data_IF_658446209396
#
_entry.id   IF_658446209396
#
_cell.length_a   1.000
_cell.length_b   1.000
_cell.length_c   1.000
_cell.angle_alpha   90.00
_cell.angle_beta   90.00
_cell.angle_gamma   90.00
#
_symmetry.space_group_name_H-M   'P 1'
#
loop_
_entity.id
_entity.type
_entity.pdbx_description
1 polymer ?
#
# COMPACT_ATOMS: atom_id res chain seq x y z
N UNK A 1 -36.28 -18.54 -8.29
CA UNK A 1 -35.05 -18.92 -7.45
C UNK A 1 -34.15 -17.43 -7.42
N UNK A 2 -34.71 -16.71 -6.40
CA UNK A 2 -34.00 -15.31 -6.33
C UNK A 2 -32.68 -15.51 -5.64
N UNK A 3 -31.93 -14.64 -6.14
CA UNK A 3 -30.44 -14.77 -5.66
C UNK A 3 -30.34 -13.53 -4.87
N UNK A 4 -30.46 -13.75 -3.84
CA UNK A 4 -30.18 -12.78 -2.44
C UNK A 4 -29.00 -11.84 -2.79
N UNK A 5 -29.17 -10.76 -3.37
CA UNK A 5 -27.87 -9.94 -3.17
C UNK A 5 -27.05 -10.00 -2.13
N UNK A 6 -25.56 -10.62 -2.10
CA UNK A 6 -24.67 -10.35 -0.77
C UNK A 6 -24.70 -9.33 -0.58
N UNK A 7 -24.93 -9.04 0.81
CA UNK A 7 -24.67 -7.46 1.12
C UNK A 7 -23.17 -7.34 2.40
N UNK A 8 -22.31 -7.81 1.82
CA UNK A 8 -21.28 -7.73 2.99
C UNK A 8 -20.11 -6.23 2.77
N UNK A 9 -20.20 -5.91 1.62
CA UNK A 9 -19.14 -4.29 1.12
C UNK A 9 -20.30 -2.75 1.53
N UNK A 10 -21.58 -3.00 1.73
CA UNK A 10 -22.36 -1.79 2.71
C UNK A 10 -21.82 -1.98 4.07
N UNK A 11 -21.87 -3.07 4.65
CA UNK A 11 -21.94 -3.46 6.08
C UNK A 11 -20.00 -3.02 6.71
N UNK A 12 -19.07 -3.04 5.76
CA UNK A 12 -17.80 -2.41 6.30
C UNK A 12 -17.88 -1.34 6.11
N UNK A 13 -18.29 -0.84 4.74
CA UNK A 13 -17.97 0.50 4.60
C UNK A 13 -18.81 1.64 5.54
N UNK A 14 -19.54 0.77 6.02
CA UNK A 14 -20.84 1.77 6.85
C UNK A 14 -20.28 2.29 8.52
N UNK A 15 -19.15 1.01 8.43
CA UNK A 15 -18.14 1.55 9.67
C UNK A 15 -17.50 2.50 9.57
N UNK A 16 -16.88 2.63 8.67
CA UNK A 16 -15.35 3.90 8.13
C UNK A 16 -16.17 5.29 8.07
N UNK A 17 -16.04 6.38 8.74
CA UNK A 17 -16.26 7.61 8.80
C UNK A 17 -15.26 8.21 7.45
N UNK A 18 -16.23 8.09 6.66
CA UNK A 18 -16.16 8.83 4.96
C UNK A 18 -16.63 8.67 3.97
N UNK A 19 -16.74 9.58 2.83
CA UNK A 19 -16.96 9.03 1.42
C UNK A 19 -15.82 8.48 0.90
N UNK A 20 -16.12 7.55 0.31
CA UNK A 20 -15.16 6.91 -1.23
C UNK A 20 -15.35 8.20 -1.81
N UNK A 21 -13.75 7.83 -2.17
CA UNK A 21 -12.65 8.77 -3.42
C UNK A 21 -12.19 8.32 -4.50
N UNK A 22 -12.14 9.00 -5.55
CA UNK A 22 -11.09 8.56 -6.30
C UNK A 22 -10.53 9.73 -7.31
N UNK A 23 -9.13 9.58 -7.72
CA UNK A 23 -8.65 10.82 -8.32
C UNK A 23 -7.86 11.87 -7.24
N UNK A 24 -8.10 11.22 -6.00
CA UNK A 24 -7.97 12.43 -4.93
C UNK A 24 -6.49 13.01 -4.95
N UNK A 25 -5.89 13.72 -5.07
CA UNK A 25 -4.82 15.06 -4.68
C UNK A 25 -5.08 15.99 -3.84
N UNK A 26 -4.01 15.78 -2.85
CA UNK A 26 -3.45 16.24 -1.62
C UNK A 26 -1.94 17.07 -2.11
N UNK A 27 -1.61 18.03 -1.78
CA UNK A 27 -0.19 18.68 -2.07
C UNK A 27 -0.32 20.35 -0.62
N UNK A 28 0.45 19.66 0.02
CA UNK A 28 0.81 20.45 1.24
C UNK A 28 2.43 21.02 1.49
N UNK A 29 2.66 22.02 1.37
CA UNK A 29 3.89 22.55 1.64
C UNK A 29 4.44 22.33 3.21
N UNK A 30 3.98 22.07 4.12
CA UNK A 30 4.64 22.39 5.47
C UNK A 30 3.63 21.50 6.11
N UNK A 31 2.95 21.19 6.14
CA UNK A 31 1.37 20.93 6.96
C UNK A 31 1.39 18.71 6.82
N UNK A 32 1.77 18.22 7.74
CA UNK A 32 1.74 16.74 8.12
C UNK A 32 -0.03 16.78 7.47
N UNK A 33 0.16 15.62 6.66
CA UNK A 33 -1.02 14.90 5.92
C UNK A 33 -1.61 13.42 7.09
N UNK A 34 -2.53 13.96 7.44
CA UNK A 34 -2.95 13.02 8.62
C UNK A 34 -4.45 12.20 7.83
N UNK A 35 -5.14 11.14 8.12
CA UNK A 35 -6.42 10.62 8.19
C UNK A 35 -6.89 9.36 7.65
N UNK A 36 -7.86 9.16 7.17
CA UNK A 36 -8.32 8.20 6.75
C UNK A 36 -8.86 8.11 5.45
N UNK A 37 -8.47 7.37 3.98
CA UNK A 37 -8.88 7.89 2.99
C UNK A 37 -9.30 6.66 2.29
N UNK A 38 -10.70 7.04 1.79
CA UNK A 38 -11.31 5.55 1.21
C UNK A 38 -11.52 5.42 0.00
N UNK A 39 -10.46 5.06 -0.93
CA UNK A 39 -10.13 4.59 -2.15
C UNK A 39 -11.24 3.51 -3.28
N UNK A 40 -11.72 4.51 -3.97
CA UNK A 40 -12.63 3.60 -5.19
C UNK A 40 -12.70 3.61 -6.17
N UNK A 41 -11.36 2.94 -6.76
CA UNK A 41 -11.05 3.00 -8.35
C UNK A 41 -11.90 2.83 -9.19
N UNK A 42 -13.56 2.20 -8.70
CA UNK A 42 -14.60 2.48 -9.97
C UNK A 42 -15.43 3.65 -9.95
N UNK A 43 -15.10 4.46 -8.93
CA UNK A 43 -16.07 5.85 -8.78
C UNK A 43 -15.44 6.72 -10.01
N UNK A 44 -16.50 7.15 -10.74
CA UNK A 44 -16.63 7.71 -11.95
C UNK A 44 -16.44 9.51 -11.65
N UNK A 45 -15.55 10.13 -12.17
CA UNK A 45 -15.40 11.68 -11.89
C UNK A 45 -15.56 12.03 -12.88
N UNK A 46 -16.41 13.06 -12.60
CA UNK A 46 -16.79 13.75 -14.04
C UNK A 46 -15.14 14.78 -14.27
N UNK A 47 -14.22 14.63 -15.87
CA UNK A 47 -13.39 15.67 -15.88
C UNK A 47 -12.71 17.25 -15.56
N UNK A 48 -14.18 17.44 -14.99
CA UNK A 48 -13.86 19.02 -14.53
C UNK A 48 -13.88 19.21 -13.41
N UNK A 49 -13.77 17.60 -12.58
CA UNK A 49 -13.74 17.57 -11.06
C UNK A 49 -12.28 16.98 -10.68
N UNK A 50 -11.86 16.81 -11.94
CA UNK A 50 -10.64 15.69 -11.75
C UNK A 50 -9.44 16.97 -11.43
N UNK A 51 -8.34 16.68 -10.65
CA UNK A 51 -6.78 17.49 -10.32
C UNK A 51 -6.27 17.92 -11.99
N UNK A 52 -6.00 18.54 -11.64
CA UNK A 52 -4.78 19.25 -12.63
C UNK A 52 -4.19 18.34 -13.04
N UNK A 53 -3.34 17.89 -13.88
CA UNK A 53 -2.32 17.17 -14.43
C UNK A 53 -1.04 18.18 -13.82
N UNK A 54 0.07 17.47 -13.91
CA UNK A 54 1.31 17.77 -13.82
C UNK A 54 2.07 18.29 -15.23
N UNK A 55 3.03 18.69 -14.76
CA UNK A 55 3.67 19.05 -16.37
C UNK A 55 4.26 17.79 -17.03
N UNK A 56 3.82 17.52 -17.88
CA UNK A 56 4.04 15.94 -18.81
C UNK A 56 3.54 14.90 -18.16
N UNK A 57 2.54 15.01 -17.08
CA UNK A 57 1.54 14.04 -16.78
C UNK A 57 0.55 13.63 -17.81
N UNK A 58 -0.11 12.56 -17.98
CA UNK A 58 -1.29 12.25 -18.81
C UNK A 58 -2.27 11.85 -18.49
N UNK A 59 -3.27 11.48 -18.68
CA UNK A 59 -4.40 11.20 -18.15
C UNK A 59 -4.51 9.65 -17.56
N UNK A 60 -3.41 8.85 -17.76
CA UNK A 60 -3.27 7.68 -18.37
C UNK A 60 -2.13 7.38 -17.15
N UNK A 61 -1.32 8.25 -16.66
CA UNK A 61 -0.43 8.35 -15.11
C UNK A 61 -1.40 9.32 -13.88
N UNK A 62 -2.47 9.45 -14.21
CA UNK A 62 -3.46 9.91 -13.43
C UNK A 62 -3.82 8.80 -11.95
N UNK A 63 -3.16 9.56 -10.46
CA UNK A 63 -3.16 8.13 -9.46
C UNK A 63 -4.43 8.36 -8.83
N UNK A 64 -5.09 7.45 -8.77
CA UNK A 64 -6.41 6.88 -7.86
C UNK A 64 -6.33 7.72 -6.49
N UNK A 65 -4.99 8.03 -6.17
CA UNK A 65 -4.78 8.60 -4.72
C UNK A 65 -2.96 9.12 -4.96
N UNK A 66 -2.91 10.46 -4.72
CA UNK A 66 -1.82 11.33 -4.83
C UNK A 66 -1.54 11.99 -3.34
N UNK A 67 -0.97 11.94 -2.74
CA UNK A 67 -0.55 12.60 -1.48
C UNK A 67 1.01 13.18 -1.15
N UNK A 68 1.21 14.33 -1.02
CA UNK A 68 2.10 15.00 -1.02
C UNK A 68 2.69 16.22 -0.29
N UNK A 69 3.64 15.98 0.52
CA UNK A 69 4.13 16.93 1.38
C UNK A 69 5.48 17.22 1.24
N UNK A 70 5.98 18.74 1.30
CA UNK A 70 7.50 19.45 1.62
C UNK A 70 7.99 19.27 3.19
N UNK A 71 7.41 19.46 3.91
CA UNK A 71 7.60 19.57 5.19
C UNK A 71 7.16 19.30 5.88
N UNK A 72 6.38 18.11 5.47
CA UNK A 72 5.43 17.62 6.83
C UNK A 72 5.54 16.03 6.91
N UNK A 73 5.18 15.16 7.97
CA UNK A 73 4.95 13.91 7.99
C UNK A 73 3.71 13.49 7.15
N UNK A 74 3.68 12.02 6.90
CA UNK A 74 2.05 11.51 6.33
C UNK A 74 2.16 10.53 6.97
N UNK A 75 0.94 10.24 7.81
CA UNK A 75 0.39 9.08 8.54
C UNK A 75 -0.89 9.03 8.32
N UNK A 76 -1.10 8.15 7.70
CA UNK A 76 -2.55 7.53 7.11
C UNK A 76 -2.93 5.77 6.84
N UNK A 77 -4.33 5.95 6.98
CA UNK A 77 -4.99 4.74 6.67
C UNK A 77 -5.94 4.80 5.33
N UNK A 78 -5.01 4.19 4.48
CA UNK A 78 -6.08 3.66 2.77
C UNK A 78 -6.75 2.47 3.11
N UNK A 79 -8.11 2.76 2.81
CA UNK A 79 -8.82 1.79 2.38
C UNK A 79 -9.37 1.22 0.90
N UNK A 80 -8.56 0.17 0.64
CA UNK A 80 -9.24 0.14 -1.15
C UNK A 80 -10.77 -0.25 -0.71
N UNK A 81 -11.37 -0.34 -1.87
CA UNK A 81 -12.54 -0.80 -2.05
C UNK A 81 -12.80 -1.88 -3.13
N UNK A 82 -12.59 -3.15 -3.01
CA UNK A 82 -12.72 -4.17 -3.94
C UNK A 82 -14.34 -4.40 -4.82
N UNK A 83 -14.47 -4.68 -5.90
CA UNK A 83 -15.65 -5.09 -6.80
C UNK A 83 -15.43 -5.91 -7.14
N UNK A 84 -16.81 -7.27 -7.08
CA UNK A 84 -16.47 -8.49 -7.80
C UNK A 84 -16.72 -8.44 -9.14
N UNK A 85 -15.44 -9.05 -9.84
CA UNK A 85 -15.89 -8.49 -11.57
C UNK A 85 -17.07 -8.87 -12.01
N UNK A 86 -18.02 -8.48 -12.56
CA UNK A 86 -19.14 -8.06 -13.64
C UNK A 86 -18.59 -7.67 -14.63
N UNK A 87 -17.39 -8.20 -15.71
CA UNK A 87 -17.47 -8.52 -17.02
C UNK A 87 -16.90 -7.09 -17.82
N UNK A 88 -16.17 -5.92 -17.29
CA UNK A 88 -16.17 -4.77 -17.64
C UNK A 88 -14.65 -4.21 -17.64
N UNK A 89 -14.00 -4.80 -19.02
CA UNK A 89 -12.56 -4.37 -19.37
C UNK A 89 -11.87 -2.74 -18.47
N UNK A 90 -11.26 -3.01 -17.31
CA UNK A 90 -11.00 -1.83 -16.49
C UNK A 90 -9.52 -2.13 -16.92
N UNK A 91 -9.25 -1.18 -17.76
CA UNK A 91 -7.78 -0.90 -18.23
C UNK A 91 -7.06 -0.31 -16.77
N UNK A 92 -6.05 -0.90 -16.45
CA UNK A 92 -4.92 -0.64 -15.09
C UNK A 92 -5.40 -0.70 -14.00
N UNK A 93 -4.54 -1.13 -13.22
CA UNK A 93 -4.17 -1.04 -11.57
C UNK A 93 -4.16 -0.01 -10.79
N UNK A 94 -4.76 -0.25 -9.50
CA UNK A 94 -5.08 1.05 -8.83
C UNK A 94 -3.83 1.84 -8.57
N UNK A 95 -3.59 2.67 -8.27
CA UNK A 95 -2.39 3.16 -8.52
C UNK A 95 -1.71 4.88 -7.09
N UNK A 96 -1.29 4.59 -6.16
CA UNK A 96 -1.47 5.05 -5.07
C UNK A 96 0.21 5.86 -5.19
N UNK A 97 0.00 7.11 -4.79
CA UNK A 97 1.39 7.80 -4.80
C UNK A 97 1.25 8.60 -3.62
N UNK A 98 2.67 8.40 -2.75
CA UNK A 98 2.55 8.79 -0.95
C UNK A 98 4.13 9.27 -1.18
N UNK A 99 4.08 10.76 -0.91
CA UNK A 99 5.31 11.68 -0.70
C UNK A 99 5.87 12.87 0.31
N UNK A 100 6.92 12.40 0.91
CA UNK A 100 7.27 13.78 1.61
C UNK A 100 8.73 14.06 0.99
N UNK A 101 9.43 15.69 1.16
CA UNK A 101 10.75 15.90 1.14
C UNK A 101 11.18 15.42 2.55
N UNK A 102 10.60 16.34 3.63
CA UNK A 102 11.59 16.22 4.70
C UNK A 102 10.18 15.85 5.83
N UNK A 103 10.20 14.61 6.17
CA UNK A 103 9.05 14.36 6.85
C UNK A 103 8.77 12.17 6.71
N UNK A 104 8.68 12.03 8.16
CA UNK A 104 8.75 10.13 8.09
C UNK A 104 7.03 10.22 7.27
N UNK A 105 6.78 9.41 6.58
CA UNK A 105 5.88 8.41 6.28
C UNK A 105 5.45 7.36 6.62
N UNK A 106 4.41 7.18 7.37
CA UNK A 106 3.34 6.12 7.67
C UNK A 106 2.02 5.86 6.58
N UNK A 107 1.92 4.41 6.23
CA UNK A 107 0.64 3.99 5.26
C UNK A 107 0.43 2.72 5.96
N UNK A 108 -0.91 2.85 6.01
CA UNK A 108 -1.57 1.40 6.11
C UNK A 108 -2.75 1.35 5.18
N UNK A 109 -2.59 0.55 4.47
CA UNK A 109 -3.40 -0.07 3.36
C UNK A 109 -4.26 -1.12 4.11
N UNK A 110 -5.02 -1.27 3.35
CA UNK A 110 -6.75 -2.07 4.42
C UNK A 110 -7.42 -2.60 2.80
N UNK A 111 -7.83 -3.37 3.03
CA UNK A 111 -8.67 -4.09 1.79
C UNK A 111 -9.95 -4.19 2.41
N UNK A 112 -11.24 -4.07 1.13
CA UNK A 112 -11.97 -4.12 1.72
C UNK A 112 -13.10 -4.74 0.36
N UNK A 113 -13.41 -6.07 1.62
CA UNK A 113 -13.50 -7.51 0.24
C UNK A 113 -12.75 -7.67 -0.76
N UNK A 114 -12.76 -8.40 -1.95
CA UNK A 114 -11.87 -8.65 -3.06
C UNK A 114 -11.18 -7.40 -3.65
N UNK A 115 -10.17 -7.12 -3.39
CA UNK A 115 -9.55 -5.63 -3.98
C UNK A 115 -9.04 -6.17 -4.95
N UNK A 116 -8.61 -5.03 -6.41
CA UNK A 116 -8.24 -5.10 -7.53
C UNK A 116 -6.43 -5.26 -7.07
N UNK A 117 -6.02 -5.63 -8.03
CA UNK A 117 -4.09 -5.40 -7.54
C UNK A 117 -3.97 -4.02 -7.65
N UNK A 118 -3.40 -3.34 -6.99
CA UNK A 118 -2.91 -2.12 -7.01
C UNK A 118 -1.27 -1.94 -6.78
N UNK A 119 -0.56 -0.79 -7.41
CA UNK A 119 0.71 -0.33 -6.82
C UNK A 119 0.78 1.14 -6.36
N UNK A 120 1.36 0.89 -5.32
CA UNK A 120 1.85 1.54 -3.88
C UNK A 120 3.54 1.95 -3.80
N UNK A 121 3.52 3.71 -4.57
CA UNK A 121 4.53 3.89 -4.79
C UNK A 121 5.09 5.16 -3.68
N UNK A 122 5.85 4.79 -2.32
CA UNK A 122 6.14 5.35 -1.12
C UNK A 122 8.02 6.35 -1.04
N UNK A 123 7.48 7.60 -1.23
CA UNK A 123 8.97 8.11 -1.48
C UNK A 123 9.32 9.53 -0.26
N UNK A 124 9.94 8.82 0.32
CA UNK A 124 10.14 10.53 1.42
C UNK A 124 12.48 10.67 0.85
N UNK A 125 12.43 11.87 0.93
CA UNK A 125 13.94 12.54 0.81
C UNK A 125 14.79 12.81 2.03
N UNK A 126 14.13 12.83 3.60
CA UNK A 126 14.58 12.86 4.83
C UNK A 126 13.68 12.51 5.91
N UNK A 127 13.33 10.94 6.25
CA UNK A 127 12.97 10.57 6.95
C UNK A 127 12.37 8.88 6.94
N UNK A 128 11.87 8.61 7.99
CA UNK A 128 11.54 7.33 8.09
C UNK A 128 10.18 6.31 7.09
N UNK A 129 10.25 5.47 6.31
CA UNK A 129 8.87 5.01 5.92
C UNK A 129 8.56 3.34 6.47
N UNK A 130 7.60 3.66 6.76
CA UNK A 130 7.19 2.54 7.53
C UNK A 130 5.59 2.33 6.95
N UNK A 131 5.36 0.75 6.53
CA UNK A 131 4.50 0.42 4.86
C UNK A 131 3.85 -0.54 5.90
N UNK A 132 2.33 -0.71 6.00
CA UNK A 132 1.78 -1.64 6.44
C UNK A 132 0.41 -2.09 5.49
N UNK A 133 0.96 -3.28 4.57
CA UNK A 133 -0.14 -4.39 3.64
C UNK A 133 -1.08 -4.68 4.22
N UNK A 134 -2.33 -5.12 3.72
CA UNK A 134 -3.26 -5.92 3.94
C UNK A 134 -2.20 -7.43 3.57
N UNK A 135 -2.98 -8.53 4.32
CA UNK A 135 -2.54 -10.17 4.50
C UNK A 135 -2.29 -10.81 3.03
N UNK A 136 -3.57 -9.91 1.79
CA UNK A 136 -4.16 -10.30 0.87
C UNK A 136 -2.87 -9.94 -0.41
N UNK A 137 -2.02 -8.98 -0.06
CA UNK A 137 -1.07 -8.78 -0.90
C UNK A 137 -0.17 -9.42 -1.56
N UNK A 138 -0.07 -9.65 -2.65
CA UNK A 138 0.95 -10.95 -3.25
C UNK A 138 1.40 -10.12 -4.74
N UNK A 139 2.59 -10.14 -4.56
CA UNK A 139 3.61 -9.07 -5.01
C UNK A 139 4.86 -8.57 -5.41
N UNK A 140 5.17 -8.43 -5.97
CA UNK A 140 6.92 -7.40 -5.50
C UNK A 140 7.00 -6.59 -5.16
N UNK A 141 7.86 -6.32 -3.93
CA UNK A 141 7.86 -5.25 -3.11
C UNK A 141 9.44 -4.67 -3.29
N UNK A 142 9.68 -3.36 -3.83
CA UNK A 142 11.24 -3.06 -3.89
C UNK A 142 11.42 -1.87 -2.64
N UNK A 143 12.76 -2.38 -1.82
CA UNK A 143 12.56 -1.00 -0.77
C UNK A 143 14.26 -0.39 -1.07
N UNK A 144 14.18 1.05 -1.46
CA UNK A 144 15.74 1.49 -1.22
C UNK A 144 15.46 2.32 -0.15
N UNK A 145 17.06 2.51 -0.10
CA UNK A 145 17.60 3.29 1.19
C UNK A 145 18.72 4.04 0.50
N UNK A 146 19.56 5.63 0.73
CA UNK A 146 20.38 5.25 0.12
C UNK A 146 21.66 5.46 1.60
N UNK A 147 20.98 5.98 2.47
CA UNK A 147 21.95 5.83 3.99
C UNK A 147 21.08 5.21 5.31
N UNK A 148 20.36 4.28 5.10
CA UNK A 148 19.95 3.38 5.96
C UNK A 148 19.26 1.84 5.81
N UNK A 149 18.80 1.01 6.47
CA UNK A 149 18.43 -0.19 6.46
C UNK A 149 16.96 -0.42 5.85
N UNK A 150 16.75 -1.54 5.11
CA UNK A 150 15.71 -1.75 4.37
C UNK A 150 15.14 -2.91 5.39
N UNK A 151 14.08 -3.19 5.73
CA UNK A 151 13.42 -4.88 6.62
C UNK A 151 12.47 -4.60 6.13
N UNK A 152 11.77 -5.72 6.34
CA UNK A 152 10.71 -7.01 6.48
C UNK A 152 10.04 -6.81 7.57
N UNK A 153 9.39 -7.18 8.07
CA UNK A 153 8.90 -7.90 9.38
C UNK A 153 8.94 -9.54 9.68
N UNK A 154 8.89 -10.07 10.67
CA UNK A 154 9.10 -11.93 10.68
C UNK A 154 8.08 -12.68 9.86
N UNK A 155 7.18 -11.89 9.75
CA UNK A 155 6.02 -12.68 9.04
C UNK A 155 5.77 -12.35 7.87
N UNK A 156 6.13 -10.85 7.26
CA UNK A 156 6.23 -10.78 5.86
C UNK A 156 7.43 -11.16 5.53
N UNK A 157 8.60 -11.60 5.94
CA UNK A 157 9.21 -12.38 5.31
C UNK A 157 9.39 -13.54 5.20
N UNK A 158 8.73 -14.28 6.13
CA UNK A 158 8.46 -15.69 6.02
C UNK A 158 7.62 -15.67 4.76
N UNK A 159 6.45 -14.98 4.68
CA UNK A 159 5.96 -15.02 3.71
C UNK A 159 6.44 -14.58 2.32
N UNK A 160 7.67 -14.20 1.98
CA UNK A 160 8.20 -13.47 0.85
C UNK A 160 9.64 -14.47 0.40
N UNK A 161 9.92 -14.46 -1.01
CA UNK A 161 11.04 -15.04 -1.30
C UNK A 161 11.71 -13.88 -1.82
N UNK A 162 13.24 -13.44 -1.18
CA UNK A 162 14.02 -12.47 -1.86
C UNK A 162 14.59 -12.73 -3.40
N UNK A 163 14.63 -11.82 -3.88
CA UNK A 163 15.06 -11.47 -5.77
C UNK A 163 16.24 -11.09 -5.69
N UNK A 164 16.58 -10.27 -4.69
CA UNK A 164 18.01 -9.77 -4.65
C UNK A 164 18.21 -8.36 -4.50
N UNK A 165 19.91 -8.18 -4.64
CA UNK A 165 19.87 -6.68 -4.06
C UNK A 165 20.78 -5.77 -5.38
N UNK A 166 20.61 -4.90 -5.70
CA UNK A 166 20.79 -3.83 -6.75
C UNK A 166 20.78 -2.34 -6.59
N UNK A 167 21.47 -1.56 -7.17
CA UNK A 167 21.29 -0.29 -6.92
C UNK A 167 20.67 0.19 -5.64
N UNK A 168 21.12 0.21 -4.15
CA UNK A 168 20.75 -0.12 -3.40
C UNK A 168 19.84 -0.53 -2.97
N UNK A 169 19.01 -1.64 -3.68
CA UNK A 169 17.49 -1.95 -3.62
C UNK A 169 17.35 -2.57 -3.37
N UNK A 170 16.33 -3.57 -2.12
CA UNK A 170 16.66 -5.13 -1.79
C UNK A 170 14.93 -5.18 -2.13
N UNK A 171 15.25 -6.00 -3.56
CA UNK A 171 13.87 -7.12 -4.03
C UNK A 171 13.46 -8.20 -2.74
N UNK A 172 11.81 -8.44 -3.03
CA UNK A 172 11.34 -9.34 -2.51
C UNK A 172 10.09 -9.65 -3.53
N UNK A 173 9.60 -10.89 -3.39
CA UNK A 173 8.54 -11.14 -4.15
C UNK A 173 7.72 -11.58 -2.53
N UNK A 174 6.44 -11.12 -2.37
CA UNK A 174 5.45 -11.52 -1.07
C UNK A 174 4.22 -12.51 -1.89
N UNK A 175 4.19 -13.53 -0.96
CA UNK A 175 3.15 -14.29 -1.85
C UNK A 175 3.23 -15.47 -2.50
N UNK A 176 2.78 -16.36 -3.19
CA UNK A 176 3.67 -17.57 -4.33
C UNK A 176 4.15 -16.53 -5.49
N UNK A 177 5.66 -17.44 -5.86
CA UNK A 177 6.10 -16.20 -6.79
C UNK A 177 5.25 -17.16 -7.99
N UNK A 178 5.10 -16.07 -9.33
CA UNK A 178 4.58 -16.71 -10.66
C UNK A 178 6.02 -17.42 -11.02
N UNK A 179 7.35 -17.27 -11.05
CA UNK A 179 8.06 -18.33 -11.72
C UNK A 179 8.14 -19.75 -11.43
N UNK A 180 7.08 -20.45 -10.75
CA UNK A 180 6.39 -21.29 -10.57
C UNK A 180 5.17 -21.85 -11.29
N UNK A 181 4.91 -20.83 -12.69
CA UNK A 181 3.85 -20.85 -13.57
C UNK A 181 4.06 -20.56 -14.70
N UNK A 182 4.61 -21.21 -15.93
CA UNK A 182 5.41 -20.85 -17.34
C UNK A 182 3.95 -19.90 -17.95
N UNK A 183 3.01 -19.63 -17.39
CA UNK A 183 1.71 -18.93 -18.41
C UNK A 183 2.40 -17.63 -18.00
N UNK A 184 2.91 -16.69 -19.10
CA UNK A 184 2.98 -15.37 -19.32
C UNK A 184 1.86 -14.70 -19.96
N UNK A 185 1.23 -14.38 -18.56
CA UNK A 185 0.03 -13.65 -18.75
C UNK A 185 0.57 -12.15 -17.59
N UNK A 186 0.57 -11.28 -18.41
CA UNK A 186 0.63 -10.00 -17.68
C UNK A 186 -0.35 -9.57 -16.87
N UNK A 187 -0.87 -10.38 -15.94
CA UNK A 187 -1.26 -9.75 -14.56
C UNK A 187 -0.94 -8.93 -14.13
N UNK A 188 -1.29 -7.41 -14.46
CA UNK A 188 -0.59 -6.60 -13.26
C UNK A 188 -1.03 -6.56 -11.92
N UNK A 189 0.19 -7.19 -11.16
CA UNK A 189 -0.50 -7.74 -10.02
C UNK A 189 -0.06 -6.76 -8.78
N UNK A 190 0.15 -6.84 -7.84
CA UNK A 190 0.41 -6.22 -6.18
C UNK A 190 1.60 -5.63 -6.57
N UNK A 191 2.00 -4.35 -6.63
CA UNK A 191 3.30 -3.94 -6.49
C UNK A 191 3.52 -2.78 -5.30
N UNK A 192 4.52 -2.62 -4.47
CA UNK A 192 4.95 -1.97 -3.49
C UNK A 192 6.35 -1.29 -3.94
N UNK A 193 6.46 0.14 -3.90
CA UNK A 193 8.07 0.77 -4.27
C UNK A 193 8.10 1.56 -3.23
N UNK A 194 9.28 1.27 -2.03
CA UNK A 194 9.22 2.07 -0.68
C UNK A 194 10.21 2.92 -1.13
N UNK A 195 10.87 3.82 -1.02
CA UNK A 195 12.10 4.66 -0.92
C UNK A 195 12.26 5.56 -0.21
N UNK A 196 13.55 5.57 0.76
CA UNK A 196 14.29 7.09 1.50
C UNK A 196 15.17 7.27 0.42
N UNK A 197 15.97 8.57 0.76
CA UNK A 197 17.09 8.83 1.01
C UNK A 197 18.26 8.95 1.96
N UNK A 198 18.05 9.66 3.03
CA UNK A 198 17.96 9.69 4.29
C UNK A 198 17.14 9.36 5.35
N UNK A 199 17.22 7.95 5.58
CA UNK A 199 16.25 7.11 6.70
C UNK A 199 16.43 5.94 6.48
N UNK A 200 15.44 5.16 6.90
CA UNK A 200 15.04 3.38 6.84
C UNK A 200 13.36 3.22 6.10
N UNK A 201 13.32 2.52 5.78
CA UNK A 201 12.36 1.87 5.26
C UNK A 201 11.90 0.40 5.68
N UNK A 202 10.59 0.62 6.79
CA UNK A 202 9.84 -0.80 7.09
C UNK A 202 8.57 -1.27 6.57
N UNK A 203 8.32 -2.59 5.95
CA UNK A 203 7.26 -3.22 5.84
C UNK A 203 7.11 -4.24 6.65
N UNK A 204 5.87 -4.53 7.03
CA UNK A 204 5.05 -5.18 7.43
C UNK A 204 3.49 -5.58 7.41
N UNK A 205 2.93 -6.30 8.12
CA UNK A 205 1.45 -6.29 7.86
C UNK A 205 0.69 -5.69 9.01
N UNK A 206 -0.63 -5.47 8.62
CA UNK A 206 -1.37 -4.27 9.30
C UNK A 206 -1.57 -4.66 10.54
N UNK A 207 -1.85 -6.30 10.21
CA UNK A 207 -2.27 -6.83 11.81
C UNK A 207 -1.35 -7.07 12.90
N UNK A 208 -0.06 -6.70 12.32
CA UNK A 208 1.19 -7.23 13.27
C UNK A 208 0.99 -5.73 13.96
N UNK A 209 0.39 -4.88 14.26
CA UNK A 209 0.64 -3.67 14.31
C UNK A 209 -0.90 -3.80 15.37
N UNK A 210 -1.94 -4.12 14.62
CA UNK A 210 -2.96 -4.60 16.08
C UNK A 210 -2.97 -5.27 16.92
N UNK A 211 -1.98 -6.42 16.48
CA UNK A 211 -1.69 -7.39 18.11
C UNK A 211 -0.58 -6.69 18.94
N UNK A 212 -0.27 -5.67 18.73
CA UNK A 212 0.34 -4.70 19.81
C UNK A 212 -0.43 -4.20 20.89
N UNK A 213 -1.54 -4.17 20.94
CA UNK A 213 -2.51 -3.39 22.07
C UNK A 213 -2.65 -4.66 23.25
N UNK A 214 -2.25 -3.84 24.05
CA UNK A 214 -2.46 -5.27 25.28
C UNK A 214 -3.20 -5.86 25.64
N UNK A 215 -2.71 -7.54 25.69
CA UNK A 215 -3.17 -8.07 24.98
C UNK A 215 -3.29 -9.39 24.40
N UNK A 216 -2.61 -9.40 23.25
CA UNK A 216 -1.90 -10.56 22.60
C UNK A 216 -0.50 -11.04 22.81
N UNK A 217 -0.51 -12.48 22.91
CA UNK A 217 -0.04 -13.27 23.44
C UNK A 217 1.54 -13.06 22.68
N UNK A 218 2.93 -13.45 23.71
CA UNK A 218 4.05 -13.44 23.51
C UNK A 218 4.39 -14.29 22.46
N UNK A 219 5.08 -13.55 21.73
CA UNK A 219 5.63 -14.34 20.27
C UNK A 219 6.40 -15.38 21.11
N UNK A 220 6.32 -16.39 19.78
CA UNK A 220 7.09 -18.01 19.92
C UNK A 220 8.73 -18.32 20.18
N UNK A 221 9.44 -16.99 20.44
CA UNK A 221 10.77 -17.26 20.02
C UNK A 221 11.48 -17.25 21.68
N UNK A 222 10.86 -16.51 22.63
CA UNK A 222 11.63 -16.49 23.65
C UNK A 222 12.74 -17.51 25.06
N UNK A 223 12.70 -18.58 24.24
CA UNK A 223 12.85 -20.08 24.76
C UNK A 223 13.92 -20.88 23.85
N UNK A 224 14.74 -20.35 23.20
CA UNK A 224 16.36 -21.47 23.28
C UNK A 224 17.39 -20.81 23.56
N UNK A 225 17.68 -19.74 24.31
CA UNK A 225 19.05 -19.26 24.48
C UNK A 225 19.09 -19.00 26.27
N UNK A 226 18.97 -20.38 27.18
CA UNK A 226 19.60 -20.41 28.76
C UNK A 226 19.71 -22.02 28.52
N UNK A 227 21.35 -21.83 28.35
CA UNK A 227 22.43 -22.82 29.13
C UNK A 227 23.32 -22.60 28.31
N UNK A 228 24.46 -21.78 29.20
CA UNK A 228 25.82 -23.23 29.61
C UNK A 228 25.94 -22.00 30.84
#
# INVERSE_FOLDING_TARGET
MVFKRTQPTADKLSKLKGNPANYLSVDETHRPIKGTYIIDPSMRVPSTYLPPLGEGETERDRKNLHLHTRDGSVNVDIWLVGHQRHSEIRNGRTTLHVSSRDGSITVKVHAIDAIEPFFLDVFTRDGRVTVLLPRSFHGPVALKSRHGGCKLSDELLQNSTPLGVADNTTRFFVGESPAACDSVSQVEGYELKAETRDGSVRVKYVDEDEAGRPGSKPGLFSRIFSKS
#
